data_IF_141050395320
#
_entry.id   IF_141050395320
#
_cell.length_a   1.000
_cell.length_b   1.000
_cell.length_c   1.000
_cell.angle_alpha   90.00
_cell.angle_beta   90.00
_cell.angle_gamma   90.00
#
_symmetry.space_group_name_H-M   'P 1'
#
loop_
_entity.id
_entity.type
_entity.pdbx_description
1 polymer ?
#
# COMPACT_ATOMS: atom_id res chain seq x y z
N UNK A 1 26.68 -2.26 -17.31
CA UNK A 1 27.67 -0.52 -17.52
C UNK A 1 27.94 -0.91 -15.90
N UNK A 2 29.78 -0.72 -15.79
CA UNK A 2 30.01 -0.41 -14.37
C UNK A 2 29.92 0.44 -13.91
N UNK A 3 29.85 0.36 -12.48
CA UNK A 3 29.77 2.03 -11.78
C UNK A 3 30.84 3.18 -12.13
N UNK A 4 31.61 2.32 -12.68
CA UNK A 4 32.89 3.50 -13.28
C UNK A 4 32.51 4.18 -14.30
N UNK A 5 31.17 3.37 -15.20
CA UNK A 5 30.96 4.03 -16.65
C UNK A 5 29.69 4.64 -16.37
N UNK A 6 28.72 3.95 -15.78
CA UNK A 6 27.92 5.15 -15.12
C UNK A 6 28.32 6.44 -14.23
N UNK A 7 28.95 6.73 -13.51
CA UNK A 7 29.94 7.79 -12.98
C UNK A 7 30.11 9.03 -14.30
N UNK A 8 31.10 8.04 -15.02
CA UNK A 8 31.73 8.86 -16.20
C UNK A 8 30.65 9.48 -17.10
N UNK A 9 29.76 8.66 -17.59
CA UNK A 9 28.59 9.35 -18.13
C UNK A 9 27.43 10.14 -17.44
N UNK A 10 27.57 10.03 -16.37
CA UNK A 10 26.52 11.29 -15.38
C UNK A 10 27.45 12.32 -15.57
N UNK A 11 29.23 12.46 -15.02
CA UNK A 11 29.61 13.30 -14.67
C UNK A 11 30.26 13.99 -15.74
N UNK A 12 31.11 13.60 -16.45
CA UNK A 12 31.77 14.09 -17.54
C UNK A 12 33.79 13.45 -17.15
N UNK A 13 33.84 14.10 -18.07
CA UNK A 13 35.50 13.70 -18.68
C UNK A 13 36.33 14.71 -17.34
N UNK A 14 35.78 15.02 -16.70
CA UNK A 14 37.04 16.38 -15.92
C UNK A 14 37.73 15.75 -14.95
N UNK A 15 39.16 15.71 -14.93
CA UNK A 15 40.22 15.26 -13.84
C UNK A 15 39.74 15.47 -12.63
N UNK A 16 39.15 16.62 -12.30
CA UNK A 16 38.86 17.11 -10.53
C UNK A 16 38.10 16.28 -10.12
N UNK A 17 37.22 15.27 -10.96
CA UNK A 17 35.95 14.78 -9.96
C UNK A 17 36.60 13.44 -9.99
N UNK A 18 38.18 12.90 -10.17
CA UNK A 18 38.39 11.57 -10.03
C UNK A 18 38.22 11.08 -8.43
N UNK A 19 38.64 11.84 -7.20
CA UNK A 19 38.27 11.46 -5.95
C UNK A 19 36.78 11.95 -5.73
N UNK A 20 36.13 12.51 -6.04
CA UNK A 20 34.83 12.19 -6.10
C UNK A 20 34.13 10.98 -6.57
N UNK A 21 34.48 10.54 -7.68
CA UNK A 21 34.32 9.19 -8.32
C UNK A 21 34.67 7.84 -7.60
N UNK A 22 35.65 8.27 -6.86
CA UNK A 22 35.73 7.02 -6.03
C UNK A 22 35.28 6.87 -4.28
N UNK A 23 35.18 8.66 -3.78
CA UNK A 23 34.29 8.12 -2.61
C UNK A 23 33.00 8.04 -3.12
N UNK A 24 31.82 8.40 -3.94
CA UNK A 24 30.89 7.81 -4.62
C UNK A 24 30.60 6.30 -4.53
N UNK A 25 31.57 5.86 -5.11
CA UNK A 25 31.42 4.21 -5.54
C UNK A 25 31.86 3.15 -4.12
N UNK A 26 33.26 4.10 -3.38
CA UNK A 26 33.27 3.40 -1.93
C UNK A 26 31.82 3.41 -1.13
N UNK A 27 30.88 4.72 -1.13
CA UNK A 27 30.03 4.80 -0.72
C UNK A 27 28.92 4.25 -0.99
N UNK A 28 28.47 3.97 -2.11
CA UNK A 28 27.48 3.45 -2.46
C UNK A 28 27.80 1.92 -2.89
N UNK A 29 28.77 1.61 -3.00
CA UNK A 29 28.62 0.35 -2.86
C UNK A 29 28.76 -0.16 -4.56
N UNK A 30 28.37 0.79 -5.43
CA UNK A 30 28.04 0.36 -7.13
C UNK A 30 27.02 0.15 -7.32
N UNK A 31 25.73 0.93 -6.43
CA UNK A 31 24.30 0.92 -6.56
C UNK A 31 24.12 1.53 -7.54
N UNK A 32 23.72 1.25 -8.65
CA UNK A 32 23.55 2.42 -9.69
C UNK A 32 22.21 3.80 -9.41
N UNK A 33 21.51 3.16 -8.49
CA UNK A 33 20.02 3.89 -8.17
C UNK A 33 20.44 5.20 -7.06
N UNK A 34 21.57 4.61 -6.41
CA UNK A 34 22.34 5.63 -5.04
C UNK A 34 23.34 6.38 -5.59
N UNK A 35 23.81 6.01 -6.53
CA UNK A 35 24.98 6.81 -7.45
C UNK A 35 24.51 7.66 -7.92
N UNK A 36 23.25 7.53 -8.74
CA UNK A 36 22.53 8.50 -9.56
C UNK A 36 22.12 9.51 -8.43
N UNK A 37 21.22 9.14 -7.46
CA UNK A 37 20.42 10.07 -6.42
C UNK A 37 21.73 10.78 -5.73
N UNK A 38 22.77 10.13 -5.65
CA UNK A 38 24.01 11.64 -5.01
C UNK A 38 24.47 12.14 -5.70
N UNK A 39 24.65 11.90 -7.17
CA UNK A 39 25.17 12.94 -8.01
C UNK A 39 24.24 13.81 -8.23
N UNK A 40 22.99 13.86 -8.35
CA UNK A 40 21.69 14.60 -8.27
C UNK A 40 21.77 15.71 -7.04
N UNK A 41 22.00 14.86 -5.95
CA UNK A 41 22.27 15.92 -4.53
C UNK A 41 23.17 16.83 -4.59
N UNK A 42 24.60 16.22 -5.01
CA UNK A 42 25.27 17.22 -5.37
C UNK A 42 25.37 18.37 -6.05
N UNK A 43 24.65 18.18 -7.21
CA UNK A 43 23.99 19.05 -8.25
C UNK A 43 22.88 20.17 -7.49
N UNK A 44 21.91 19.66 -6.36
CA UNK A 44 20.90 20.29 -6.01
C UNK A 44 21.60 21.46 -4.65
N UNK A 45 22.64 20.60 -4.46
CA UNK A 45 23.19 21.73 -3.18
C UNK A 45 24.78 22.08 -4.36
N UNK A 46 24.78 22.57 -5.26
CA UNK A 46 25.52 23.46 -6.13
C UNK A 46 27.21 22.97 -5.73
N UNK A 47 26.95 21.84 -5.34
CA UNK A 47 28.68 21.35 -5.29
C UNK A 47 29.45 20.34 -6.19
N UNK A 48 28.32 20.08 -7.40
CA UNK A 48 28.38 20.02 -8.67
C UNK A 48 27.81 20.91 -9.59
N UNK A 49 28.62 21.83 -10.59
CA UNK A 49 28.15 22.54 -11.71
C UNK A 49 28.30 22.35 -12.86
N UNK A 50 27.09 23.17 -14.33
CA UNK A 50 27.82 22.58 -15.06
C UNK A 50 26.48 22.18 -15.74
N UNK A 51 26.61 21.12 -16.99
CA UNK A 51 25.67 20.40 -17.32
C UNK A 51 26.24 18.90 -17.12
N UNK A 52 24.44 17.70 -17.40
CA UNK A 52 24.70 16.90 -17.61
C UNK A 52 26.07 16.27 -18.28
N UNK A 53 26.76 15.31 -17.72
CA UNK A 53 28.30 14.87 -18.69
C UNK A 53 29.66 15.72 -18.89
N UNK A 54 29.27 17.01 -18.41
CA UNK A 54 29.95 18.01 -18.29
C UNK A 54 30.61 18.80 -16.61
N UNK A 55 30.36 18.18 -15.64
CA UNK A 55 30.14 18.78 -14.27
C UNK A 55 31.45 19.02 -13.77
N UNK A 56 31.38 20.30 -13.28
CA UNK A 56 32.79 20.57 -12.65
C UNK A 56 32.34 20.51 -10.63
N UNK A 57 33.65 20.50 -9.99
CA UNK A 57 33.35 20.58 -8.77
C UNK A 57 33.36 22.13 -8.17
N UNK A 58 32.44 22.20 -7.44
CA UNK A 58 32.49 23.67 -6.95
C UNK A 58 33.59 23.99 -5.77
N UNK A 59 32.85 22.45 -4.58
CA UNK A 59 33.69 22.89 -3.33
C UNK A 59 34.63 21.67 -3.51
N UNK A 60 35.81 21.60 -2.52
CA UNK A 60 36.92 20.71 -2.24
C UNK A 60 36.14 18.83 -1.49
N UNK A 61 36.35 17.87 -2.32
CA UNK A 61 35.84 16.26 -2.14
C UNK A 61 35.99 16.09 -0.78
N UNK A 62 37.18 16.82 0.27
CA UNK A 62 37.48 16.61 1.61
C UNK A 62 35.70 17.12 2.74
N UNK A 63 35.42 18.39 2.24
CA UNK A 63 33.94 19.08 3.04
C UNK A 63 32.63 18.00 2.31
N UNK A 64 32.41 17.34 1.70
CA UNK A 64 31.77 16.54 0.93
C UNK A 64 30.80 15.04 1.60
N UNK A 65 29.74 15.62 2.12
CA UNK A 65 29.65 14.76 2.87
C UNK A 65 28.23 13.96 2.33
N UNK A 66 28.68 12.83 2.22
CA UNK A 66 27.53 11.64 1.42
C UNK A 66 27.18 10.74 2.09
N UNK A 67 25.60 10.71 1.97
CA UNK A 67 24.93 9.90 3.59
C UNK A 67 25.06 8.94 2.99
N UNK A 68 24.70 7.78 4.18
CA UNK A 68 25.36 5.91 4.29
C UNK A 68 24.60 5.44 3.53
N UNK A 69 23.13 5.69 3.36
CA UNK A 69 22.39 5.08 2.85
C UNK A 69 21.10 5.93 1.88
N UNK A 70 20.97 5.18 0.73
CA UNK A 70 20.43 5.97 -0.51
C UNK A 70 18.98 6.64 0.19
N UNK A 71 18.15 5.88 1.23
CA UNK A 71 17.29 6.41 1.99
C UNK A 71 17.94 7.64 2.53
N UNK A 72 18.89 7.80 3.38
CA UNK A 72 19.26 9.41 3.75
C UNK A 72 19.76 10.63 3.01
N UNK A 73 19.90 9.81 1.37
CA UNK A 73 19.81 10.74 0.40
C UNK A 73 18.24 11.07 0.10
N UNK A 74 17.87 10.17 -0.37
CA UNK A 74 15.88 10.09 -0.87
C UNK A 74 15.46 11.54 0.38
N UNK A 75 15.67 11.43 1.88
CA UNK A 75 15.26 11.96 3.08
C UNK A 75 15.70 13.88 2.60
N UNK A 76 16.97 13.77 2.78
CA UNK A 76 17.32 15.03 3.18
C UNK A 76 17.10 15.75 1.14
N UNK A 77 16.55 15.13 0.11
CA UNK A 77 16.38 15.71 -0.38
C UNK A 77 14.64 16.17 -0.40
N UNK A 78 13.57 15.05 -0.59
CA UNK A 78 12.36 15.88 0.15
C UNK A 78 12.51 16.67 1.57
N UNK A 79 13.09 16.56 2.40
CA UNK A 79 13.18 17.23 3.41
C UNK A 79 13.76 19.15 2.87
N UNK A 80 13.95 18.91 1.91
CA UNK A 80 14.78 20.38 0.89
C UNK A 80 13.88 21.03 0.06
N UNK A 81 12.55 20.28 -0.30
CA UNK A 81 10.98 20.30 -1.08
C UNK A 81 10.63 21.83 -0.49
N UNK A 82 10.22 22.65 -1.13
CA UNK A 82 8.79 24.11 -0.91
C UNK A 82 7.82 23.23 0.09
N UNK A 83 7.59 23.33 1.28
CA UNK A 83 6.63 23.15 2.16
C UNK A 83 5.40 22.41 1.12
N UNK A 84 4.86 23.22 0.52
CA UNK A 84 3.49 22.81 -0.56
C UNK A 84 3.67 21.79 -1.36
N UNK A 85 5.33 21.67 -1.99
CA UNK A 85 5.51 20.68 -2.65
C UNK A 85 5.88 19.12 -1.79
N UNK A 86 6.57 19.37 -0.80
CA UNK A 86 6.73 18.42 0.42
C UNK A 86 5.63 17.92 0.74
N UNK A 87 4.32 18.60 0.66
CA UNK A 87 3.05 17.73 1.32
C UNK A 87 2.18 17.94 0.25
N UNK A 88 2.51 17.83 -1.27
CA UNK A 88 1.75 17.34 -2.27
C UNK A 88 2.45 15.84 -2.23
N UNK A 89 4.11 15.84 -2.45
CA UNK A 89 4.58 14.38 -2.52
C UNK A 89 4.35 13.45 -1.40
N UNK A 90 4.31 14.11 0.12
CA UNK A 90 3.91 12.88 0.81
C UNK A 90 2.17 12.73 0.51
N UNK A 91 1.37 13.63 0.14
CA UNK A 91 0.24 13.22 0.13
C UNK A 91 -0.20 11.75 -0.86
N UNK A 92 0.40 12.37 -2.27
CA UNK A 92 1.20 11.35 -3.59
C UNK A 92 1.15 9.69 -3.13
N UNK A 93 1.82 10.07 -2.10
CA UNK A 93 2.89 8.92 -0.94
C UNK A 93 1.99 8.20 -0.45
N UNK A 94 0.50 8.54 -0.19
CA UNK A 94 -0.09 8.26 0.50
C UNK A 94 -1.34 7.65 -0.19
N UNK A 95 -1.58 8.10 -1.62
CA UNK A 95 -2.28 7.24 -2.76
C UNK A 95 -1.71 6.17 -2.90
N UNK A 96 -0.13 5.84 -3.68
CA UNK A 96 0.14 4.98 -3.69
C UNK A 96 1.44 5.12 -4.73
N UNK A 97 1.94 3.63 -5.27
CA UNK A 97 2.90 4.14 -6.43
C UNK A 97 2.59 5.09 -7.74
N UNK A 98 0.99 4.66 -7.88
CA UNK A 98 0.08 5.38 -9.06
C UNK A 98 -0.76 5.97 -8.53
N UNK A 99 -0.59 7.65 -9.16
CA UNK A 99 -1.50 8.31 -8.58
C UNK A 99 -2.59 8.80 -9.27
N UNK A 100 -4.00 8.32 -9.37
CA UNK A 100 -4.58 9.12 -10.13
C UNK A 100 -5.06 10.70 -10.25
N UNK A 101 -4.85 11.55 -11.17
CA UNK A 101 -4.79 13.19 -10.81
C UNK A 101 -6.11 13.55 -10.21
N UNK A 102 -7.06 12.91 -10.59
CA UNK A 102 -8.67 13.34 -9.41
C UNK A 102 -8.29 12.85 -8.35
N UNK A 103 -7.88 11.58 -8.33
CA UNK A 103 -8.10 11.97 -6.64
C UNK A 103 -6.71 12.28 -6.02
N UNK A 104 -5.80 12.65 -6.44
CA UNK A 104 -4.76 13.77 -6.07
C UNK A 104 -5.55 14.84 -5.62
N UNK A 105 -5.99 15.52 -6.53
CA UNK A 105 -6.96 16.99 -6.84
C UNK A 105 -7.84 16.82 -5.57
N UNK A 106 -8.69 15.59 -5.71
CA UNK A 106 -9.59 16.08 -4.08
C UNK A 106 -9.29 15.82 -2.77
N UNK A 107 -7.93 15.59 -2.59
CA UNK A 107 -7.80 14.99 -1.56
C UNK A 107 -6.42 16.05 -1.08
N UNK A 108 -5.57 16.85 -1.97
CA UNK A 108 -4.57 17.76 -1.88
C UNK A 108 -4.93 19.19 -1.11
N UNK A 109 -6.35 19.37 -0.95
CA UNK A 109 -6.59 20.79 -0.41
C UNK A 109 -5.99 21.95 -1.22
N UNK A 110 -5.72 22.13 -2.39
CA UNK A 110 -4.66 22.97 -3.29
C UNK A 110 -5.62 23.60 -4.47
N UNK A 111 -5.48 24.41 -4.91
CA UNK A 111 -6.29 25.37 -6.18
C UNK A 111 -5.32 24.66 -6.91
N UNK A 112 -6.29 24.08 -8.31
CA UNK A 112 -5.91 23.88 -9.66
C UNK A 112 -4.16 24.35 -10.07
N UNK A 113 -4.44 25.33 -10.36
CA UNK A 113 -2.65 25.92 -10.32
C UNK A 113 -1.35 25.96 -9.46
N UNK A 114 -2.17 25.54 -8.81
CA UNK A 114 -0.78 25.43 -7.36
C UNK A 114 -0.80 24.07 -7.24
N UNK A 115 -1.48 22.92 -7.52
CA UNK A 115 -0.85 21.83 -7.24
C UNK A 115 -0.24 21.53 -9.02
N UNK A 116 -1.15 22.11 -10.48
CA UNK A 116 -0.11 21.98 -11.14
C UNK A 116 1.20 22.17 -11.51
N UNK A 117 1.21 23.40 -10.76
CA UNK A 117 2.75 24.18 -10.43
C UNK A 117 3.39 23.18 -9.63
N UNK A 118 3.00 22.53 -8.54
CA UNK A 118 3.75 21.41 -8.02
C UNK A 118 3.98 20.11 -8.67
N UNK A 119 3.06 19.81 -9.41
CA UNK A 119 3.55 18.88 -9.70
C UNK A 119 4.63 18.73 -10.94
N UNK A 120 4.77 20.14 -11.66
CA UNK A 120 5.63 19.73 -12.76
C UNK A 120 7.34 20.61 -12.13
N UNK A 121 7.49 21.38 -10.99
CA UNK A 121 8.53 20.80 -10.33
C UNK A 121 8.44 19.39 -9.94
N UNK A 122 7.77 18.78 -9.47
CA UNK A 122 7.98 17.17 -8.98
C UNK A 122 8.81 16.17 -9.78
N UNK A 123 8.14 16.71 -11.12
CA UNK A 123 8.43 15.88 -12.36
C UNK A 123 9.56 16.60 -12.59
N UNK A 124 10.08 18.20 -12.86
CA UNK A 124 11.27 18.22 -12.91
C UNK A 124 12.95 17.73 -11.86
N UNK A 125 12.19 17.59 -10.58
CA UNK A 125 13.18 17.04 -9.45
C UNK A 125 13.16 15.74 -9.83
N UNK A 126 12.49 14.83 -10.36
CA UNK A 126 12.25 13.34 -11.15
C UNK A 126 12.08 12.58 -9.63
N UNK A 127 11.23 13.40 -9.02
CA UNK A 127 10.19 12.16 -8.10
C UNK A 127 8.95 11.71 -7.99
N UNK A 128 8.52 12.19 -9.21
CA UNK A 128 6.93 11.84 -10.10
C UNK A 128 7.40 11.87 -11.70
N UNK A 129 6.85 11.09 -12.59
CA UNK A 129 6.37 11.06 -14.02
C UNK A 129 4.96 11.04 -14.45
N UNK A 130 4.68 11.93 -15.36
CA UNK A 130 3.36 12.12 -15.85
C UNK A 130 2.95 9.96 -16.34
N UNK A 131 1.55 9.91 -16.45
CA UNK A 131 1.92 8.36 -16.79
C UNK A 131 0.42 8.58 -17.27
N UNK A 132 0.54 8.64 -19.12
CA UNK A 132 -0.96 8.47 -19.59
C UNK A 132 -1.81 7.34 -19.65
N UNK A 133 -2.63 7.41 -18.53
CA UNK A 133 -3.27 6.07 -19.48
C UNK A 133 -4.95 6.86 -19.56
N UNK A 134 -5.47 6.44 -20.59
CA UNK A 134 -6.48 7.41 -21.16
C UNK A 134 -7.64 6.20 -20.65
N UNK A 135 -8.45 6.98 -20.18
CA UNK A 135 -9.15 8.19 -20.02
C UNK A 135 -8.49 8.95 -19.16
N UNK A 136 -7.69 8.95 -18.17
CA UNK A 136 -7.17 9.49 -16.38
C UNK A 136 -5.98 9.85 -16.94
N UNK A 137 -5.57 10.56 -16.51
CA UNK A 137 -4.15 11.53 -16.29
C UNK A 137 -3.91 10.35 -14.67
N UNK A 138 -2.82 10.03 -14.90
CA UNK A 138 -2.24 9.61 -13.48
C UNK A 138 -0.58 10.32 -13.57
N UNK A 139 0.15 9.74 -11.82
CA UNK A 139 1.16 9.97 -11.93
C UNK A 139 1.78 9.04 -11.31
N UNK A 140 2.71 9.06 -11.80
CA UNK A 140 3.90 7.17 -11.00
C UNK A 140 4.99 7.79 -10.11
N UNK A 141 5.37 7.28 -8.82
CA UNK A 141 6.65 7.43 -8.90
C UNK A 141 7.84 6.85 -9.58
N UNK A 142 8.96 7.84 -9.31
CA UNK A 142 10.08 7.20 -10.40
C UNK A 142 10.70 5.98 -9.63
N UNK A 143 10.59 6.02 -8.71
CA UNK A 143 11.25 4.20 -8.13
C UNK A 143 10.23 4.42 -6.69
N UNK A 144 10.38 3.13 -6.19
CA UNK A 144 9.65 2.41 -5.30
C UNK A 144 9.93 2.80 -3.55
N UNK A 145 11.55 3.12 -3.79
CA UNK A 145 11.85 3.92 -2.89
C UNK A 145 11.84 5.16 -1.94
N UNK A 146 11.43 5.96 -3.64
CA UNK A 146 10.97 7.27 -2.93
C UNK A 146 9.53 7.29 -2.49
N UNK A 147 8.63 6.66 -2.98
CA UNK A 147 7.27 6.31 -2.50
C UNK A 147 7.31 6.37 -0.97
N UNK A 148 8.56 4.79 -0.65
CA UNK A 148 8.53 4.59 0.69
C UNK A 148 8.73 5.33 1.88
N UNK A 149 9.45 6.58 1.42
CA UNK A 149 11.25 7.45 2.36
C UNK A 149 9.81 8.70 2.04
N UNK A 150 9.03 9.34 1.39
CA UNK A 150 7.73 10.14 1.19
C UNK A 150 6.71 9.51 2.23
N UNK A 151 6.12 8.44 1.98
CA UNK A 151 5.65 7.62 2.84
C UNK A 151 5.61 7.87 4.65
N UNK A 152 6.90 7.49 4.67
CA UNK A 152 7.22 7.10 6.06
C UNK A 152 7.86 8.28 6.87
N UNK A 153 8.01 9.45 5.99
CA UNK A 153 8.60 10.90 6.22
C UNK A 153 7.02 11.71 7.30
N UNK A 154 5.77 11.22 6.92
CA UNK A 154 4.73 11.87 6.86
C UNK A 154 4.63 10.65 8.86
N UNK A 155 4.25 11.70 9.99
CA UNK A 155 3.64 11.21 11.13
C UNK A 155 2.24 10.54 10.79
N UNK A 156 2.11 9.04 11.66
CA UNK A 156 1.36 7.96 11.74
C UNK A 156 -0.39 8.82 11.76
N UNK A 157 -0.39 9.70 12.52
CA UNK A 157 -1.73 10.66 12.61
C UNK A 157 -2.05 11.24 11.21
N UNK A 158 -0.81 11.64 10.93
CA UNK A 158 -1.29 12.30 9.52
C UNK A 158 -1.75 11.59 8.23
N UNK A 159 -0.96 10.29 8.21
CA UNK A 159 -1.60 9.20 7.40
C UNK A 159 -2.37 8.44 7.69
N UNK A 160 -2.97 8.55 8.66
CA UNK A 160 -4.76 8.06 8.82
C UNK A 160 -5.31 8.73 8.65
N UNK A 161 -5.19 10.31 9.06
CA UNK A 161 -6.25 11.39 8.58
C UNK A 161 -5.94 10.94 6.53
N UNK A 162 -5.39 10.97 6.11
CA UNK A 162 -5.21 11.47 4.38
C UNK A 162 -5.79 9.44 4.24
N UNK A 163 -5.63 8.55 4.74
CA UNK A 163 -6.19 7.32 4.14
C UNK A 163 -7.29 7.92 4.50
N UNK A 164 -7.88 8.03 5.33
CA UNK A 164 -9.28 8.04 5.83
C UNK A 164 -10.06 9.19 4.66
N UNK A 165 -9.36 10.32 4.25
CA UNK A 165 -10.07 11.48 3.08
C UNK A 165 -9.71 10.59 1.81
N UNK A 166 -9.35 9.94 1.44
CA UNK A 166 -9.22 8.85 -0.04
C UNK A 166 -10.22 8.20 0.39
N UNK A 167 -10.45 7.06 1.10
CA UNK A 167 -11.76 6.37 0.81
C UNK A 167 -13.05 7.07 0.83
N UNK A 168 -13.11 8.50 1.05
CA UNK A 168 -14.32 9.55 0.87
C UNK A 168 -14.01 10.25 -0.49
N UNK A 169 -13.01 10.37 -0.85
CA UNK A 169 -12.74 10.97 -2.21
C UNK A 169 -13.36 9.42 -3.51
N UNK A 170 -12.74 8.07 -2.85
CA UNK A 170 -12.90 7.11 -4.04
C UNK A 170 -14.29 6.61 -3.83
N UNK A 171 -15.22 7.15 -2.84
CA UNK A 171 -16.24 6.97 -2.76
C UNK A 171 -17.29 7.82 -3.95
N UNK A 172 -16.73 8.88 -3.38
CA UNK A 172 -17.36 10.35 -4.37
C UNK A 172 -17.11 10.05 -5.95
N UNK A 173 -16.02 9.80 -6.02
CA UNK A 173 -14.99 9.85 -7.64
C UNK A 173 -15.39 8.30 -8.05
N UNK A 174 -15.95 7.22 -7.71
CA UNK A 174 -16.14 5.94 -8.09
C UNK A 174 -17.57 5.93 -9.01
N UNK A 175 -18.33 6.71 -8.05
CA UNK A 175 -19.89 6.76 -8.72
C UNK A 175 -19.88 5.13 -8.59
N UNK A 176 -20.57 4.40 -9.94
CA UNK A 176 -21.28 2.99 -10.61
C UNK A 176 -19.97 2.09 -10.14
N UNK A 177 -18.64 2.46 -10.42
CA UNK A 177 -17.85 1.53 -10.71
C UNK A 177 -16.99 1.86 -9.41
N UNK A 178 -18.05 1.74 -8.24
CA UNK A 178 -17.44 1.50 -6.41
C UNK A 178 -16.86 0.25 -6.58
N UNK A 179 -17.53 -0.90 -7.50
CA UNK A 179 -17.50 -2.64 -7.07
C UNK A 179 -15.86 -2.84 -7.58
N UNK A 180 -15.64 -2.15 -8.50
CA UNK A 180 -14.22 -2.35 -8.58
C UNK A 180 -13.33 -1.79 -7.88
N UNK A 181 -12.87 -0.92 -7.05
CA UNK A 181 -12.18 0.10 -5.97
C UNK A 181 -12.24 -0.80 -4.79
N UNK A 182 -13.46 -2.07 -4.66
CA UNK A 182 -13.66 -2.18 -3.44
C UNK A 182 -12.00 -2.75 -2.53
N UNK A 183 -11.54 -3.26 -2.94
CA UNK A 183 -10.44 -3.82 -2.15
C UNK A 183 -9.34 -2.37 -2.11
N UNK A 184 -9.10 -1.54 -2.77
CA UNK A 184 -8.32 -0.22 -2.34
C UNK A 184 -8.96 0.54 -1.46
N UNK A 185 -10.41 0.73 -1.47
CA UNK A 185 -11.39 1.22 -0.03
C UNK A 185 -11.12 0.60 0.92
N UNK A 186 -10.86 -1.24 0.68
CA UNK A 186 -10.98 -1.64 1.98
C UNK A 186 -9.22 -1.46 2.74
N UNK A 187 -8.21 -0.99 1.81
CA UNK A 187 -6.87 -1.17 2.25
C UNK A 187 -6.80 0.40 2.66
N UNK A 188 -7.34 1.26 1.93
CA UNK A 188 -7.22 2.71 3.03
C UNK A 188 -8.58 2.61 4.06
N UNK A 189 -9.32 2.11 3.83
CA UNK A 189 -10.26 2.20 5.65
C UNK A 189 -9.25 1.54 6.81
N UNK A 190 -9.20 0.55 6.12
CA UNK A 190 -7.62 -0.09 7.52
C UNK A 190 -7.13 0.61 7.55
N UNK A 191 -6.05 1.39 6.97
CA UNK A 191 -4.92 2.04 7.59
C UNK A 191 -6.00 3.74 7.72
N UNK A 192 -6.96 3.68 7.42
CA UNK A 192 -7.36 5.37 8.18
C UNK A 192 -8.33 5.07 9.37
N UNK A 193 -8.19 3.60 9.53
CA UNK A 193 -9.03 3.24 10.43
C UNK A 193 -10.32 3.94 10.85
N UNK A 194 -10.92 3.53 9.81
CA UNK A 194 -12.58 3.94 9.42
C UNK A 194 -12.98 2.91 9.25
N UNK A 195 -13.48 2.70 10.42
CA UNK A 195 -14.10 1.28 11.29
C UNK A 195 -15.41 0.64 10.90
N UNK A 196 -16.14 1.42 10.64
CA UNK A 196 -17.59 1.77 9.47
C UNK A 196 -17.11 0.98 8.07
N UNK A 197 -16.54 1.85 7.63
CA UNK A 197 -15.73 1.36 6.50
C UNK A 197 -15.02 0.32 5.90
N UNK A 198 -13.84 0.17 7.08
CA UNK A 198 -13.58 -1.12 7.37
C UNK A 198 -14.42 -2.73 7.03
N UNK A 199 -15.40 -2.71 7.88
CA UNK A 199 -16.37 -3.39 8.15
C UNK A 199 -16.65 -3.72 6.91
N UNK A 200 -17.53 -2.53 5.87
CA UNK A 200 -18.24 -2.74 4.83
C UNK A 200 -17.33 -3.26 3.95
N UNK A 201 -16.01 -2.65 3.81
CA UNK A 201 -15.38 -2.54 2.45
C UNK A 201 -14.52 -3.90 2.58
N UNK A 202 -14.03 -4.42 4.00
CA UNK A 202 -13.37 -5.91 4.10
C UNK A 202 -14.01 -6.95 3.34
N UNK A 203 -15.54 -6.85 4.25
CA UNK A 203 -16.44 -7.60 4.39
C UNK A 203 -16.69 -8.10 2.77
N UNK A 204 -16.54 -6.88 2.17
CA UNK A 204 -16.95 -7.14 0.43
C UNK A 204 -15.85 -7.50 -0.41
N UNK A 205 -14.68 -7.38 0.44
CA UNK A 205 -13.67 -7.89 -0.33
C UNK A 205 -12.91 -9.44 -0.10
N UNK A 206 -13.62 -9.64 1.05
CA UNK A 206 -13.65 -11.03 1.27
C UNK A 206 -14.42 -11.77 0.32
N UNK A 207 -15.74 -11.58 -0.01
CA UNK A 207 -16.28 -11.99 -1.02
C UNK A 207 -16.38 -12.07 -2.19
N UNK A 208 -15.47 -11.07 -2.90
CA UNK A 208 -14.86 -11.04 -4.06
C UNK A 208 -13.83 -11.46 -3.95
N UNK A 209 -12.57 -12.15 -2.65
CA UNK A 209 -12.12 -13.23 -3.08
C UNK A 209 -12.81 -14.39 -2.99
N UNK A 210 -13.38 -14.75 -2.59
CA UNK A 210 -13.84 -16.55 -2.80
C UNK A 210 -14.33 -16.57 -4.27
N UNK A 211 -15.22 -15.48 -4.10
CA UNK A 211 -15.31 -15.95 -5.71
C UNK A 211 -14.42 -16.06 -6.54
N UNK A 212 -12.97 -15.49 -6.70
CA UNK A 212 -11.84 -15.95 -7.42
C UNK A 212 -11.27 -16.98 -6.58
N UNK A 213 -11.62 -18.05 -5.89
CA UNK A 213 -11.04 -18.76 -5.33
C UNK A 213 -10.17 -18.60 -4.37
N UNK A 214 -9.69 -17.20 -4.34
CA UNK A 214 -8.65 -16.59 -3.43
C UNK A 214 -9.25 -16.64 -1.59
N UNK A 215 -8.84 -17.75 -1.13
CA UNK A 215 -9.67 -17.96 0.15
C UNK A 215 -8.41 -17.63 1.08
N UNK A 216 -7.27 -17.48 1.03
CA UNK A 216 -6.22 -16.99 1.84
C UNK A 216 -6.57 -15.48 2.40
N UNK A 217 -6.77 -14.74 0.76
CA UNK A 217 -7.12 -13.41 1.35
C UNK A 217 -8.36 -13.13 1.38
N UNK A 218 -9.16 -13.84 1.47
CA UNK A 218 -10.45 -14.08 1.97
C UNK A 218 -10.74 -13.86 3.47
N UNK A 219 -9.71 -15.08 3.97
CA UNK A 219 -9.52 -14.77 5.96
C UNK A 219 -8.99 -13.82 5.97
N UNK A 220 -8.09 -13.09 5.41
CA UNK A 220 -7.47 -12.01 6.21
C UNK A 220 -8.36 -10.51 6.12
N UNK A 221 -8.93 -10.55 4.60
CA UNK A 221 -10.05 -9.75 4.90
C UNK A 221 -11.13 -9.90 5.94
N UNK A 222 -12.09 -10.70 6.10
CA UNK A 222 -13.03 -11.30 6.88
C UNK A 222 -12.61 -10.79 8.32
N UNK A 223 -11.18 -11.22 8.86
CA UNK A 223 -10.50 -11.00 10.04
C UNK A 223 -10.65 -9.89 10.72
N UNK A 224 -10.24 -8.78 9.15
CA UNK A 224 -10.19 -7.15 9.45
C UNK A 224 -11.48 -6.98 9.65
N UNK A 225 -12.10 -7.52 9.34
CA UNK A 225 -13.90 -7.26 9.13
C UNK A 225 -14.37 -6.95 10.46
N UNK A 226 -13.68 -8.15 11.09
CA UNK A 226 -14.59 -9.21 12.30
C UNK A 226 -13.95 -8.06 13.61
N UNK A 227 -12.85 -7.37 13.27
CA UNK A 227 -12.15 -6.87 14.15
C UNK A 227 -12.07 -5.39 14.21
N UNK A 228 -12.83 -4.96 13.34
CA UNK A 228 -13.46 -3.39 13.25
C UNK A 228 -14.49 -3.26 13.94
N UNK A 229 -15.56 -4.42 13.88
CA UNK A 229 -16.58 -4.50 14.87
C UNK A 229 -16.72 -4.35 16.58
N UNK A 230 -15.23 -4.46 16.71
CA UNK A 230 -14.75 -4.60 18.09
C UNK A 230 -14.92 -2.99 18.28
N UNK A 231 -14.73 -2.03 17.33
CA UNK A 231 -14.56 -0.69 17.52
C UNK A 231 -15.73 0.54 16.98
N UNK A 232 -16.85 -0.48 16.38
CA UNK A 232 -17.95 0.30 16.53
C UNK A 232 -18.97 0.02 17.60
N UNK A 233 -19.69 1.13 17.64
CA UNK A 233 -20.97 1.77 19.02
C UNK A 233 -21.83 0.19 18.91
N UNK A 234 -22.37 -0.18 20.10
CA UNK A 234 -23.19 -0.86 20.22
C UNK A 234 -24.58 -1.04 19.82
N UNK A 235 -24.82 0.00 19.10
CA UNK A 235 -25.84 0.53 18.41
C UNK A 235 -26.52 -0.46 17.34
N UNK A 236 -25.34 -0.73 16.28
CA UNK A 236 -25.10 -1.37 14.73
C UNK A 236 -25.44 -2.90 14.97
N UNK A 237 -26.40 -3.45 15.23
CA UNK A 237 -26.47 -4.84 15.06
C UNK A 237 -25.12 -5.01 15.10
N UNK A 238 -24.16 -5.30 16.01
CA UNK A 238 -22.70 -5.78 15.66
C UNK A 238 -22.76 -7.38 15.68
N UNK A 239 -23.30 -7.71 16.58
CA UNK A 239 -23.54 -9.32 16.94
C UNK A 239 -24.03 -10.14 15.41
N UNK A 240 -25.18 -9.81 14.71
CA UNK A 240 -25.66 -10.58 13.75
C UNK A 240 -24.43 -10.53 12.88
N UNK A 241 -24.00 -9.23 12.71
CA UNK A 241 -22.92 -9.57 11.34
C UNK A 241 -21.61 -10.11 12.10
N UNK A 242 -21.12 -10.09 13.09
CA UNK A 242 -20.41 -10.82 13.94
C UNK A 242 -20.84 -12.59 13.12
N UNK A 243 -22.14 -12.91 13.72
CA UNK A 243 -22.26 -14.60 12.92
C UNK A 243 -22.33 -14.96 11.76
N UNK A 244 -22.59 -14.01 11.20
CA UNK A 244 -21.91 -13.66 9.50
C UNK A 244 -21.06 -14.29 8.84
N UNK A 245 -19.92 -13.26 9.53
CA UNK A 245 -18.69 -13.02 9.28
C UNK A 245 -17.73 -14.35 9.47
N UNK A 246 -18.64 -14.65 10.66
CA UNK A 246 -17.73 -16.00 11.40
C UNK A 246 -18.17 -17.28 10.76
N UNK A 247 -19.14 -17.54 9.80
CA UNK A 247 -19.95 -18.23 9.02
C UNK A 247 -19.45 -17.94 7.84
N UNK A 248 -18.67 -16.85 7.01
CA UNK A 248 -18.11 -16.75 6.05
C UNK A 248 -16.48 -16.95 6.22
N UNK A 249 -16.05 -16.87 7.27
CA UNK A 249 -14.45 -17.21 7.81
C UNK A 249 -14.48 -18.47 7.78
N UNK A 250 -15.64 -18.98 8.13
CA UNK A 250 -15.31 -20.82 8.73
C UNK A 250 -14.91 -21.37 6.68
N UNK A 251 -16.26 -20.92 6.18
CA UNK A 251 -16.44 -21.41 4.20
C UNK A 251 -14.94 -20.96 3.64
N UNK A 252 -13.88 -19.87 4.15
CA UNK A 252 -12.97 -20.11 3.61
C UNK A 252 -12.00 -20.26 4.36
N UNK A 253 -11.98 -20.85 5.45
CA UNK A 253 -11.02 -21.65 6.19
C UNK A 253 -10.88 -23.38 5.82
N UNK A 254 -12.14 -23.54 5.66
CA UNK A 254 -12.30 -24.97 5.17
C UNK A 254 -11.84 -24.98 3.88
N UNK A 255 -11.79 -24.49 3.20
CA UNK A 255 -11.44 -24.54 1.52
C UNK A 255 -9.78 -24.91 1.83
N UNK A 256 -8.78 -24.03 2.62
CA UNK A 256 -7.97 -24.13 3.24
C UNK A 256 -7.50 -25.06 4.18
N UNK A 257 -8.21 -25.57 4.03
CA UNK A 257 -7.81 -27.26 5.04
C UNK A 257 -7.70 -26.62 6.46
N UNK A 258 -8.23 -25.76 6.97
CA UNK A 258 -8.00 -25.28 8.45
C UNK A 258 -8.46 -25.57 9.46
N UNK A 259 -9.31 -26.39 9.84
CA UNK A 259 -10.43 -27.25 9.85
C UNK A 259 -10.48 -27.06 11.68
N UNK A 260 -9.24 -26.82 12.36
CA UNK A 260 -9.74 -26.62 13.56
C UNK A 260 -10.08 -25.17 13.98
N UNK A 261 -9.72 -24.42 12.80
CA UNK A 261 -10.16 -22.71 13.15
C UNK A 261 -11.18 -22.58 12.76
N UNK A 262 -11.50 -23.27 11.39
CA UNK A 262 -13.08 -23.28 10.80
C UNK A 262 -13.71 -23.77 11.67
N UNK A 263 -13.77 -24.53 12.92
CA UNK A 263 -14.89 -25.12 14.04
C UNK A 263 -14.65 -24.25 15.15
N UNK A 264 -13.38 -23.80 15.49
CA UNK A 264 -13.26 -22.59 16.33
C UNK A 264 -14.63 -21.45 15.98
N UNK A 265 -14.22 -20.91 14.75
CA UNK A 265 -15.72 -19.69 14.24
C UNK A 265 -16.67 -19.80 14.21
N UNK A 266 -17.38 -21.62 13.93
CA UNK A 266 -18.51 -21.85 14.21
C UNK A 266 -19.06 -21.92 15.18
N UNK A 267 -18.30 -22.24 16.08
CA UNK A 267 -18.84 -22.17 17.63
C UNK A 267 -19.13 -21.54 18.57
N UNK A 268 -17.75 -20.03 18.05
CA UNK A 268 -17.90 -18.61 18.29
C UNK A 268 -19.26 -17.94 17.75
N UNK A 269 -19.72 -18.46 16.39
CA UNK A 269 -21.33 -18.38 15.87
C UNK A 269 -22.06 -18.83 16.59
N UNK A 270 -22.20 -20.14 16.98
CA UNK A 270 -23.13 -20.44 17.56
C UNK A 270 -23.57 -19.67 19.19
N UNK A 271 -22.47 -19.32 19.88
CA UNK A 271 -22.55 -19.01 20.92
C UNK A 271 -23.67 -17.79 21.33
N UNK A 272 -22.80 -16.86 19.95
CA UNK A 272 -23.93 -15.43 19.62
C UNK A 272 -25.06 -15.65 19.14
N UNK A 273 -25.58 -16.55 18.30
CA UNK A 273 -26.56 -16.76 17.61
C UNK A 273 -27.62 -17.27 18.95
N UNK A 274 -27.01 -17.91 19.74
CA UNK A 274 -27.75 -18.60 21.51
C UNK A 274 -28.11 -17.20 22.04
N UNK A 275 -27.19 -16.58 22.07
CA UNK A 275 -27.06 -15.09 22.91
C UNK A 275 -28.18 -14.53 22.42
N UNK A 276 -28.51 -14.43 20.88
CA UNK A 276 -29.28 -13.33 20.69
C UNK A 276 -31.20 -14.19 20.16
N UNK A 277 -30.90 -14.74 20.69
CA UNK A 277 -32.19 -15.95 20.76
C UNK A 277 -32.53 -15.82 19.03
N UNK A 278 -32.26 -16.36 18.44
CA UNK A 278 -31.74 -16.17 16.77
C UNK A 278 -32.14 -17.77 16.09
N UNK A 279 -33.45 -18.24 16.42
CA UNK A 279 -33.24 -19.79 15.77
C UNK A 279 -32.36 -19.74 14.08
N UNK A 280 -33.37 -18.92 13.40
CA UNK A 280 -32.71 -18.95 11.52
C UNK A 280 -31.23 -19.18 11.68
N UNK A 281 -30.74 -17.80 13.04
CA UNK A 281 -28.89 -18.12 12.26
C UNK A 281 -28.13 -19.25 13.48
N UNK A 282 -28.72 -19.71 14.20
CA UNK A 282 -28.49 -20.85 15.00
C UNK A 282 -28.56 -22.29 14.16
N UNK A 283 -29.79 -22.62 13.41
CA UNK A 283 -29.87 -23.57 12.29
C UNK A 283 -28.62 -23.82 11.61
N UNK A 284 -28.46 -22.55 11.17
CA UNK A 284 -27.96 -22.10 9.98
C UNK A 284 -26.43 -22.70 10.28
N UNK A 285 -25.92 -22.59 11.28
CA UNK A 285 -24.62 -22.53 12.48
C UNK A 285 -24.54 -23.95 12.43
N UNK A 286 -25.39 -24.47 13.13
CA UNK A 286 -25.48 -25.77 13.61
C UNK A 286 -25.36 -26.72 12.30
N UNK A 287 -26.27 -26.51 11.08
CA UNK A 287 -25.90 -27.19 9.97
C UNK A 287 -24.65 -27.33 9.25
N UNK A 288 -23.89 -26.34 9.27
CA UNK A 288 -22.64 -25.87 9.27
C UNK A 288 -21.30 -26.97 9.91
N UNK A 289 -21.95 -27.09 11.50
CA UNK A 289 -21.33 -27.82 12.51
C UNK A 289 -21.57 -29.37 12.06
N UNK A 290 -22.17 -29.51 12.03
CA UNK A 290 -22.70 -31.01 11.62
C UNK A 290 -21.74 -31.65 10.15
N UNK A 291 -22.02 -30.97 9.14
CA UNK A 291 -21.57 -31.26 8.09
C UNK A 291 -20.16 -31.06 7.83
N UNK A 292 -19.20 -30.20 9.02
CA UNK A 292 -18.00 -30.20 8.96
C UNK A 292 -17.62 -31.05 10.11
N UNK A 293 -18.13 -32.13 11.07
CA UNK A 293 -17.92 -32.81 11.76
C UNK A 293 -18.01 -34.19 11.28
N UNK A 294 -18.93 -34.52 10.17
CA UNK A 294 -19.29 -35.80 9.18
C UNK A 294 -17.71 -35.22 8.31
N UNK A 295 -17.59 -34.33 7.71
CA UNK A 295 -16.43 -34.70 6.92
C UNK A 295 -15.23 -34.81 7.85
N UNK A 296 -14.80 -34.56 9.14
CA UNK A 296 -13.75 -34.77 9.34
C UNK A 296 -13.53 -35.99 10.08
N UNK A 297 -14.57 -36.85 10.56
CA UNK A 297 -15.20 -38.15 10.60
C UNK A 297 -14.76 -39.10 9.55
N UNK A 298 -15.23 -38.63 8.26
CA UNK A 298 -15.08 -38.93 7.50
C UNK A 298 -13.83 -39.29 6.97
N UNK A 299 -12.52 -38.24 6.86
CA UNK A 299 -10.87 -37.94 6.90
C UNK A 299 -10.44 -38.74 7.51
N UNK A 300 -10.81 -39.01 9.19
CA UNK A 300 -10.16 -40.08 10.03
C UNK A 300 -10.18 -41.38 9.50
N UNK A 301 -11.42 -41.99 9.27
CA UNK A 301 -11.88 -42.94 9.08
C UNK A 301 -11.38 -43.87 7.93
N UNK A 302 -9.88 -42.97 7.33
CA UNK A 302 -10.04 -43.34 5.49
C UNK A 302 -10.75 -44.12 4.38
N UNK A 303 -12.11 -43.40 4.27
CA UNK A 303 -12.78 -43.63 3.62
C UNK A 303 -13.29 -42.18 2.27
N UNK A 304 -12.62 -41.25 2.47
CA UNK A 304 -12.63 -40.33 0.97
C UNK A 304 -12.25 -40.93 -0.10
N UNK A 305 -13.04 -41.40 -0.84
CA UNK A 305 -12.54 -41.77 -2.58
C UNK A 305 -11.61 -40.25 -2.82
N UNK A 306 -10.31 -40.14 -3.13
CA UNK A 306 -10.12 -39.33 -4.06
C UNK A 306 -10.35 -39.47 -5.60
N UNK A 307 -11.27 -38.28 -5.61
CA UNK A 307 -11.52 -37.65 -6.39
C UNK A 307 -10.06 -37.94 -7.16
N UNK A 308 -10.23 -38.31 -8.61
CA UNK A 308 -8.75 -38.24 -9.63
C UNK A 308 -9.39 -37.14 -10.46
N UNK A 309 -8.32 -36.54 -10.42
CA UNK A 309 -8.68 -34.77 -11.49
C UNK A 309 -8.14 -35.28 -12.74
N UNK A 310 -9.29 -35.44 -14.02
CA UNK A 310 -8.86 -35.58 -15.30
C UNK A 310 -7.90 -34.27 -15.55
N UNK A 311 -6.69 -35.47 -16.41
CA UNK A 311 -5.72 -35.35 -17.06
C UNK A 311 -5.83 -33.72 -18.00
#
# INVERSE_FOLDING_TARGET
MSAHELLHALLGDDPSLAPLTQLLIARTEGNPFFLEESVRTLVETDVLIGMPGAYRLARAVPSIQVPATVQAVLAARIDRLPPEEKRLLQTAAVIGMEVPLLLLQAIAELSEETLHRGLTHLQAAEFLYETRLFPEYAYTFKHALTHEVAYRSLLQERRRTLHARIVEALETLAGERLADQIEHLADHAVRGEVWDKVFRYCRQAGAKAMERSAAREAVGRYEQALAALEHLPEQCEPREQAIDLRCALYRARFVLGQYERALHDLRAAETLAEALDDPRRLGQVSLCLTQSLLTLVSAKSGSFPLSKAPG
#
